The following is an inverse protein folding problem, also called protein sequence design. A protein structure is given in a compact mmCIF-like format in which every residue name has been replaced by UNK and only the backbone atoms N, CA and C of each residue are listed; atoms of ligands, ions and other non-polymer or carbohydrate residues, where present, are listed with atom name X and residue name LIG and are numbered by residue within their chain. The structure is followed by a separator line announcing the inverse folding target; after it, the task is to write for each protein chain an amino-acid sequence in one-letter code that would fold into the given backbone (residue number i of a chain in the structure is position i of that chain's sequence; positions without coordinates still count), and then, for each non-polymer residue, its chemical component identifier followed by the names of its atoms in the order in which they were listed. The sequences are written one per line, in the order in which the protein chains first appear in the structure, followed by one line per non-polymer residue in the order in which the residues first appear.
data_IF_061778799248
#
_entry.id   IF_061778799248
#
_cell.length_a   1.000
_cell.length_b   1.000
_cell.length_c   1.000
_cell.angle_alpha   90.00
_cell.angle_beta   90.00
_cell.angle_gamma   90.00
#
_symmetry.space_group_name_H-M   'P 1'
#
loop_
_entity.id
_entity.type
_entity.pdbx_description
1 polymer ?
#
# COMPACT_ATOMS: atom_id res chain seq x y z
N UNK A 1 -19.08 -12.36 -12.36
CA UNK A 1 -20.27 -11.98 -11.79
C UNK A 1 -20.08 -11.12 -10.59
N UNK A 2 -20.73 -9.53 -10.41
CA UNK A 2 -21.47 -9.25 -9.26
C UNK A 2 -22.45 -8.80 -8.67
N UNK A 3 -23.15 -9.62 -9.33
CA UNK A 3 -24.59 -10.60 -8.41
C UNK A 3 -24.31 -11.48 -7.33
N UNK A 4 -23.40 -12.50 -7.78
CA UNK A 4 -22.96 -13.21 -6.80
C UNK A 4 -21.66 -12.53 -5.84
N UNK A 5 -20.81 -11.64 -6.51
CA UNK A 5 -19.84 -11.00 -5.33
C UNK A 5 -21.19 -10.30 -4.12
N UNK A 6 -21.51 -9.40 -4.51
CA UNK A 6 -22.53 -8.52 -3.55
C UNK A 6 -23.25 -9.22 -2.83
N UNK A 7 -23.81 -10.30 -3.30
CA UNK A 7 -24.72 -11.08 -2.61
C UNK A 7 -24.36 -11.84 -1.33
N UNK A 8 -23.52 -12.37 -1.84
CA UNK A 8 -22.33 -13.26 -1.05
C UNK A 8 -21.47 -12.64 0.23
N UNK A 9 -21.24 -11.40 -0.19
CA UNK A 9 -20.45 -10.15 0.77
C UNK A 9 -21.15 -9.91 1.86
N UNK A 10 -22.42 -9.61 1.31
CA UNK A 10 -23.94 -9.27 2.28
C UNK A 10 -24.68 -10.23 3.13
N UNK A 11 -24.39 -11.41 2.77
CA UNK A 11 -24.84 -12.66 3.46
C UNK A 11 -23.77 -12.64 4.57
N UNK A 12 -22.84 -12.80 4.17
CA UNK A 12 -21.51 -13.14 5.61
C UNK A 12 -21.30 -11.52 6.03
N UNK A 13 -22.45 -10.83 6.07
CA UNK A 13 -21.83 -9.66 7.17
C UNK A 13 -21.47 -7.97 6.83
N UNK A 14 -21.12 -8.09 5.29
CA UNK A 14 -20.87 -7.00 4.52
C UNK A 14 -22.05 -5.69 4.60
N UNK A 15 -21.59 -4.59 5.00
CA UNK A 15 -22.24 -3.84 4.90
C UNK A 15 -22.84 -3.47 3.20
N UNK A 16 -23.87 -3.44 3.30
CA UNK A 16 -24.48 -3.04 1.78
C UNK A 16 -24.34 -1.25 1.79
N UNK A 17 -23.96 -0.81 0.71
CA UNK A 17 -23.77 0.56 0.55
C UNK A 17 -24.39 0.96 -1.01
N UNK A 18 -24.25 -0.01 -1.85
CA UNK A 18 -25.14 0.50 -3.29
C UNK A 18 -25.40 -1.23 -4.14
N UNK A 19 -26.51 -1.40 -4.22
CA UNK A 19 -26.54 -2.56 -4.59
C UNK A 19 -26.36 -2.99 -6.12
N UNK A 20 -26.15 -3.53 -6.80
CA UNK A 20 -25.73 -4.26 -7.97
C UNK A 20 -26.30 -3.14 -9.12
N UNK A 21 -25.60 -1.66 -10.20
CA UNK A 21 -26.32 -1.30 -10.93
C UNK A 21 -25.71 -0.97 -11.53
N UNK A 22 -26.40 -0.81 -13.13
CA UNK A 22 -26.10 -0.66 -14.82
C UNK A 22 -25.57 0.93 -14.83
N UNK A 23 -24.24 1.04 -15.39
CA UNK A 23 -24.28 2.54 -16.24
C UNK A 23 -23.85 2.37 -17.62
N UNK A 24 -24.08 2.95 -18.39
CA UNK A 24 -24.03 2.88 -19.61
C UNK A 24 -24.34 4.00 -20.72
N UNK A 25 -23.18 4.04 -21.34
CA UNK A 25 -22.85 5.29 -22.45
C UNK A 25 -23.02 4.63 -23.90
N UNK A 26 -22.04 5.17 -24.63
CA UNK A 26 -21.98 5.06 -26.38
C UNK A 26 -21.12 3.61 -26.44
N UNK A 27 -20.03 3.71 -25.48
CA UNK A 27 -19.02 2.56 -25.67
C UNK A 27 -19.67 1.40 -24.66
N UNK A 28 -20.60 1.50 -24.72
CA UNK A 28 -21.48 -0.41 -23.73
C UNK A 28 -22.09 0.01 -22.06
N UNK A 29 -21.82 -1.11 -21.75
CA UNK A 29 -22.72 -0.98 -20.32
C UNK A 29 -21.33 -1.59 -18.98
N UNK A 30 -21.29 -1.50 -18.11
CA UNK A 30 -20.74 -1.34 -16.88
C UNK A 30 -21.51 -1.23 -15.56
N UNK A 31 -21.08 -2.70 -14.74
CA UNK A 31 -22.19 -2.78 -13.46
C UNK A 31 -21.52 -2.35 -12.45
N UNK A 32 -22.13 -2.01 -11.56
CA UNK A 32 -20.73 -1.75 -10.32
C UNK A 32 -21.91 -2.03 -8.71
N UNK A 33 -21.47 -2.59 -8.18
CA UNK A 33 -21.90 -2.60 -7.00
C UNK A 33 -21.00 -1.92 -5.50
N UNK A 34 -21.37 -2.00 -4.58
CA UNK A 34 -20.52 -1.19 -3.26
C UNK A 34 -20.95 -1.50 -1.80
N UNK A 35 -19.62 -2.14 -1.20
CA UNK A 35 -19.93 -2.41 0.06
C UNK A 35 -19.12 -1.77 0.88
N UNK A 36 -18.89 -1.84 2.18
CA UNK A 36 -18.22 -1.03 3.07
C UNK A 36 -17.12 -2.00 3.97
N UNK A 37 -16.17 -1.18 4.14
CA UNK A 37 -14.88 -2.08 4.76
C UNK A 37 -14.61 -1.31 6.19
N UNK A 38 -13.68 -0.77 6.32
CA UNK A 38 -12.69 -0.24 7.61
C UNK A 38 -13.15 1.01 7.80
N UNK A 39 -13.59 2.07 8.79
CA UNK A 39 -13.81 3.53 8.62
C UNK A 39 -14.44 3.67 7.55
N UNK A 40 -14.82 4.85 6.36
CA UNK A 40 -15.37 4.86 5.45
C UNK A 40 -14.83 4.76 4.34
N UNK A 41 -14.17 3.77 4.00
CA UNK A 41 -13.25 3.14 2.97
C UNK A 41 -14.76 2.05 2.13
N UNK A 42 -14.57 1.86 1.44
CA UNK A 42 -15.77 1.16 0.58
C UNK A 42 -14.49 0.27 -0.97
N UNK A 43 -15.57 -0.86 -0.79
CA UNK A 43 -15.01 -2.09 -2.02
C UNK A 43 -15.93 -1.82 -3.01
N UNK A 44 -15.54 -1.45 -4.28
CA UNK A 44 -16.56 -1.16 -5.58
C UNK A 44 -16.15 -2.48 -6.24
N UNK A 45 -17.31 -3.30 -6.44
CA UNK A 45 -16.80 -4.55 -7.72
C UNK A 45 -17.60 -3.76 -8.99
N UNK A 46 -16.83 -3.95 -9.58
CA UNK A 46 -16.74 -3.85 -11.21
C UNK A 46 -16.82 -4.84 -12.11
N UNK A 47 -17.83 -4.82 -13.22
CA UNK A 47 -18.01 -5.69 -13.98
C UNK A 47 -17.98 -5.12 -15.42
N UNK A 48 -17.53 -5.20 -16.45
CA UNK A 48 -16.87 -4.45 -17.46
C UNK A 48 -17.55 -4.91 -18.07
N UNK A 49 -17.78 -6.14 -18.65
CA UNK A 49 -18.82 -6.70 -19.84
C UNK A 49 -17.82 -6.00 -21.00
N UNK A 50 -18.55 -6.07 -21.73
CA UNK A 50 -18.31 -5.58 -22.83
C UNK A 50 -17.95 -4.05 -23.46
N UNK A 51 -17.58 -3.62 -22.48
CA UNK A 51 -17.48 -1.82 -21.94
C UNK A 51 -16.25 -1.81 -23.05
N UNK A 52 -15.43 -0.94 -24.12
CA UNK A 52 -14.49 -0.28 -24.79
C UNK A 52 -14.30 1.01 -24.34
N UNK A 53 -14.85 1.82 -23.65
CA UNK A 53 -14.44 3.00 -23.21
C UNK A 53 -13.55 3.24 -22.39
N UNK A 54 -13.45 5.07 -22.46
CA UNK A 54 -11.51 5.32 -21.62
C UNK A 54 -11.73 4.87 -20.13
N UNK A 55 -12.59 5.28 -19.57
CA UNK A 55 -12.67 4.21 -18.30
C UNK A 55 -13.93 4.02 -17.51
N UNK A 56 -15.20 4.69 -17.27
CA UNK A 56 -16.44 4.13 -16.77
C UNK A 56 -17.23 4.96 -17.87
N UNK A 57 -18.84 4.61 -17.78
CA UNK A 57 -19.66 4.92 -18.29
C UNK A 57 -19.60 6.75 -17.84
N UNK A 58 -19.79 8.02 -18.68
CA UNK A 58 -20.16 9.46 -18.72
C UNK A 58 -18.50 9.77 -18.40
N UNK A 59 -17.32 8.90 -18.00
CA UNK A 59 -16.06 9.65 -18.41
C UNK A 59 -15.69 10.35 -19.50
N UNK A 60 -14.95 11.07 -19.99
CA UNK A 60 -14.37 11.10 -21.17
C UNK A 60 -12.86 11.60 -21.21
N UNK A 61 -12.09 11.10 -22.35
CA UNK A 61 -10.62 11.19 -22.69
C UNK A 61 -9.91 12.60 -22.47
N UNK A 62 -9.25 12.69 -21.76
CA UNK A 62 -8.87 13.95 -21.35
C UNK A 62 -7.02 14.21 -21.92
N UNK A 63 -6.55 14.51 -22.94
CA UNK A 63 -5.22 15.03 -23.10
C UNK A 63 -4.63 15.74 -21.86
N UNK A 64 -2.87 15.22 -21.40
CA UNK A 64 -2.59 16.01 -20.30
C UNK A 64 -2.29 17.42 -21.13
N UNK A 65 -2.36 18.31 -19.86
CA UNK A 65 -1.57 19.62 -19.82
C UNK A 65 -0.03 19.75 -20.83
N UNK A 66 0.63 19.11 -20.02
CA UNK A 66 2.07 18.50 -20.64
C UNK A 66 2.26 17.28 -20.64
N UNK A 67 2.43 16.83 -21.60
CA UNK A 67 3.17 15.36 -22.13
C UNK A 67 4.78 15.31 -21.11
N UNK A 68 4.85 14.30 -20.59
CA UNK A 68 6.10 14.24 -19.47
C UNK A 68 6.36 12.27 -20.39
N UNK A 69 7.53 12.23 -20.26
CA UNK A 69 7.75 10.60 -20.75
C UNK A 69 7.21 9.68 -20.06
N UNK A 70 7.05 8.43 -19.77
CA UNK A 70 6.18 7.09 -18.70
C UNK A 70 7.64 7.14 -17.87
N UNK A 71 7.22 7.29 -16.54
CA UNK A 71 7.77 6.68 -14.92
C UNK A 71 8.17 5.19 -15.26
N UNK A 72 7.52 4.55 -16.02
CA UNK A 72 7.71 2.87 -15.80
C UNK A 72 6.49 2.29 -14.81
N UNK A 73 5.87 3.17 -14.34
CA UNK A 73 4.42 2.93 -13.05
C UNK A 73 3.84 1.50 -13.52
N UNK A 74 3.57 0.46 -13.82
CA UNK A 74 2.97 -0.71 -14.48
C UNK A 74 1.59 -0.75 -13.60
N UNK A 75 1.16 -1.00 -12.37
CA UNK A 75 0.04 -1.11 -11.41
C UNK A 75 0.03 -0.90 -9.65
N UNK A 76 -0.62 -1.16 -9.54
CA UNK A 76 -0.65 -1.46 -7.91
C UNK A 76 -0.34 -2.41 -7.18
N UNK A 77 0.82 -2.54 -6.41
CA UNK A 77 0.92 -3.89 -5.86
C UNK A 77 0.31 -4.05 -4.79
N UNK A 78 0.15 -3.66 -4.01
CA UNK A 78 -0.73 -3.53 -2.33
C UNK A 78 -1.12 -2.16 -2.27
N UNK A 79 -2.27 -2.38 -1.50
CA UNK A 79 -2.79 -1.40 -0.44
C UNK A 79 -3.09 -1.82 1.06
N UNK A 80 -2.16 -0.52 1.87
CA UNK A 80 -2.00 -0.61 3.25
C UNK A 80 -3.32 0.04 4.05
N UNK A 81 -3.82 -0.76 5.00
CA UNK A 81 -5.40 -0.16 5.54
C UNK A 81 -4.17 0.28 7.51
N UNK A 82 -4.48 1.27 7.56
CA UNK A 82 -4.16 1.43 9.22
C UNK A 82 -6.12 1.73 10.13
N UNK A 83 -6.06 0.90 11.00
CA UNK A 83 -7.26 0.98 11.79
C UNK A 83 -6.40 1.12 12.73
N UNK A 84 -7.85 1.65 13.99
CA UNK A 84 -7.79 1.87 15.14
C UNK A 84 -7.25 1.08 16.02
N UNK A 85 -7.07 1.07 17.77
CA UNK A 85 -6.80 -0.01 18.59
C UNK A 85 -7.54 -0.85 18.58
N UNK A 86 -7.42 -2.22 18.39
CA UNK A 86 -7.73 -3.61 18.52
C UNK A 86 -9.30 -3.85 17.14
N UNK A 87 -8.78 -3.46 16.24
CA UNK A 87 -9.42 -3.16 15.19
C UNK A 87 -8.68 -4.30 13.99
N UNK A 88 -7.50 -4.40 13.93
CA UNK A 88 -6.81 -4.98 13.22
C UNK A 88 -7.62 -6.64 13.05
N UNK A 89 -7.53 -7.07 13.81
CA UNK A 89 -8.57 -8.84 14.21
C UNK A 89 -9.44 -8.72 13.71
N UNK A 90 -10.72 -7.75 13.81
CA UNK A 90 -11.93 -7.31 13.10
C UNK A 90 -12.37 -7.74 11.74
N UNK A 91 -11.04 -6.63 11.65
CA UNK A 91 -11.14 -5.88 10.01
C UNK A 91 -10.23 -7.16 9.10
N UNK A 92 -9.56 -8.15 9.85
CA UNK A 92 -9.01 -9.09 8.90
C UNK A 92 -9.89 -10.76 8.79
N UNK A 93 -10.73 -10.39 9.92
CA UNK A 93 -12.02 -11.27 9.62
C UNK A 93 -13.02 -11.01 9.02
N UNK A 94 -13.37 -9.48 8.83
CA UNK A 94 -13.85 -9.06 7.31
C UNK A 94 -13.29 -9.98 6.47
N UNK A 95 -12.22 -9.39 6.14
CA UNK A 95 -11.74 -9.64 4.59
C UNK A 95 -11.86 -11.32 4.24
N UNK A 96 -11.34 -12.04 5.40
CA UNK A 96 -11.53 -13.72 5.98
C UNK A 96 -13.07 -14.35 5.36
N UNK A 97 -14.07 -13.74 5.89
CA UNK A 97 -15.39 -14.28 6.08
C UNK A 97 -15.93 -13.43 4.56
N UNK A 98 -16.38 -12.01 4.55
CA UNK A 98 -16.85 -11.67 3.74
C UNK A 98 -16.00 -12.17 2.00
N UNK A 99 -14.86 -11.89 1.75
CA UNK A 99 -13.85 -12.23 0.57
C UNK A 99 -13.70 -14.02 0.50
N UNK A 100 -13.49 -14.67 1.68
CA UNK A 100 -12.57 -15.28 1.36
C UNK A 100 -11.06 -15.63 1.71
N UNK A 101 -10.53 -14.26 2.02
CA UNK A 101 -9.43 -14.41 1.70
C UNK A 101 -8.29 -14.73 2.76
N UNK A 102 -6.79 -15.34 2.32
CA UNK A 102 -6.05 -15.71 3.15
C UNK A 102 -5.09 -14.87 4.02
N UNK A 103 -4.92 -14.91 5.43
CA UNK A 103 -3.77 -14.52 6.10
C UNK A 103 -2.56 -14.99 5.58
N UNK A 104 -1.79 -14.28 5.08
CA UNK A 104 -0.33 -14.43 4.37
C UNK A 104 0.42 -14.35 5.02
N UNK A 105 0.65 -13.50 5.99
CA UNK A 105 1.70 -12.81 6.59
C UNK A 105 1.54 -11.67 7.89
N UNK A 106 2.04 -12.63 9.26
CA UNK A 106 1.69 -12.05 10.49
C UNK A 106 2.65 -11.06 10.60
N UNK A 107 2.93 -9.83 11.27
CA UNK A 107 4.22 -9.00 12.31
C UNK A 107 4.07 -8.99 13.17
N UNK A 108 4.50 -9.03 14.29
CA UNK A 108 4.68 -8.67 15.60
C UNK A 108 4.92 -7.52 16.03
N UNK A 109 4.55 -6.90 16.94
CA UNK A 109 5.93 -6.19 17.87
C UNK A 109 7.15 -6.52 17.95
N UNK A 110 7.68 -7.36 18.07
CA UNK A 110 9.29 -8.23 18.29
C UNK A 110 9.32 -8.14 16.75
N UNK A 111 8.83 -7.78 15.47
CA UNK A 111 9.44 -8.01 14.04
C UNK A 111 9.45 -6.38 13.77
N UNK A 112 8.44 -5.59 14.45
CA UNK A 112 8.26 -4.34 13.50
C UNK A 112 8.54 -3.01 14.43
N UNK A 113 9.35 -2.22 14.84
CA UNK A 113 9.44 -1.61 16.26
C UNK A 113 10.63 -0.72 16.31
N UNK A 114 10.78 0.58 16.62
CA UNK A 114 12.31 1.23 17.17
C UNK A 114 12.32 0.87 18.90
N UNK A 115 12.73 1.53 19.21
CA UNK A 115 13.20 1.55 20.65
C UNK A 115 12.00 1.89 21.32
N UNK A 116 11.66 3.02 20.28
CA UNK A 116 10.04 4.23 20.68
C UNK A 116 8.87 3.83 21.10
N UNK A 117 8.21 3.20 19.70
CA UNK A 117 7.31 2.94 18.65
C UNK A 117 7.49 1.57 18.22
N UNK A 118 6.40 1.09 18.05
CA UNK A 118 5.78 -0.26 17.29
C UNK A 118 4.38 -0.60 16.71
N UNK A 119 4.14 -1.21 15.78
CA UNK A 119 2.75 -1.81 15.44
C UNK A 119 2.44 -2.92 15.12
N UNK A 120 1.24 -3.53 15.20
CA UNK A 120 1.08 -4.91 14.52
C UNK A 120 0.79 -4.81 13.15
N UNK A 121 1.16 -5.83 12.34
CA UNK A 121 0.17 -5.95 10.60
C UNK A 121 0.27 -7.47 10.46
N UNK A 122 -0.87 -7.29 10.03
CA UNK A 122 -1.32 -9.02 8.88
C UNK A 122 -1.67 -8.80 7.90
N UNK A 123 -1.32 -9.37 6.73
CA UNK A 123 -1.89 -9.39 5.39
C UNK A 123 -2.81 -10.51 4.90
N UNK A 124 -3.73 -9.78 4.11
CA UNK A 124 -4.95 -10.44 3.59
C UNK A 124 -4.56 -10.61 1.85
N UNK A 125 -4.55 -11.58 1.75
CA UNK A 125 -4.47 -11.57 0.11
C UNK A 125 -5.78 -12.38 -0.51
N UNK A 126 -6.30 -12.48 -1.36
CA UNK A 126 -6.95 -13.07 -2.31
C UNK A 126 -6.41 -14.36 -2.88
N UNK A 127 -7.18 -15.54 -3.31
CA UNK A 127 -6.97 -16.64 -4.19
C UNK A 127 -5.80 -16.53 -5.43
N UNK A 128 -6.12 -15.63 -5.86
CA UNK A 128 -4.65 -15.44 -7.31
C UNK A 128 -3.50 -14.27 -6.44
N UNK A 129 -3.59 -14.01 -5.26
CA UNK A 129 -2.44 -13.32 -5.00
C UNK A 129 -2.09 -11.98 -6.04
N UNK A 130 -3.77 -11.72 -6.64
CA UNK A 130 -3.32 -10.03 -7.05
C UNK A 130 -3.77 -9.13 -6.59
N UNK A 131 -4.76 -9.47 -5.16
CA UNK A 131 -4.73 -8.27 -4.30
C UNK A 131 -4.69 -8.78 -3.00
N UNK A 132 -4.05 -7.92 -3.02
CA UNK A 132 -2.64 -7.70 -0.96
C UNK A 132 -3.19 -7.11 -0.31
N UNK A 133 -3.62 -6.86 0.66
CA UNK A 133 -3.68 -5.79 1.68
C UNK A 133 -3.25 -5.75 3.22
N UNK A 134 -2.35 -5.14 4.03
CA UNK A 134 -1.81 -5.02 5.07
C UNK A 134 -2.68 -4.06 5.25
N UNK A 135 -3.02 -4.84 6.79
CA UNK A 135 -3.79 -4.29 8.22
C UNK A 135 -3.19 -4.33 9.24
N UNK A 136 -3.03 -2.31 9.25
CA UNK A 136 -2.00 -2.14 10.59
C UNK A 136 -2.83 -1.43 11.51
N UNK A 137 -2.50 -1.93 13.12
CA UNK A 137 -3.06 -1.38 14.12
C UNK A 137 -1.21 -1.13 15.32
N UNK A 138 -1.83 0.45 15.45
CA UNK A 138 -1.27 0.87 17.19
C UNK A 138 -0.74 -0.20 18.20
N UNK A 139 0.63 -0.46 18.38
CA UNK A 139 0.61 -1.31 19.50
C UNK A 139 1.79 -0.37 20.65
N UNK A 140 1.57 -0.59 21.56
CA UNK A 140 2.11 0.16 22.98
C UNK A 140 3.33 -0.05 22.89
N UNK A 141 3.84 1.23 22.80
CA UNK A 141 5.71 1.56 23.09
C UNK A 141 6.03 2.78 24.29
N UNK A 142 7.43 3.08 23.95
CA UNK A 142 7.37 4.50 24.83
C UNK A 142 6.90 5.63 24.45
N UNK A 143 6.85 5.81 23.15
CA UNK A 143 6.20 6.88 22.56
C UNK A 143 5.11 6.30 21.42
N UNK A 144 4.22 7.46 20.89
CA UNK A 144 3.09 7.34 19.81
C UNK A 144 3.52 6.27 18.57
N UNK A 145 2.78 5.51 18.03
CA UNK A 145 2.84 4.45 17.38
C UNK A 145 2.75 5.56 16.02
N UNK A 146 3.20 5.72 14.98
CA UNK A 146 2.52 6.24 13.59
C UNK A 146 1.38 5.60 13.19
N UNK A 147 0.71 4.68 13.14
CA UNK A 147 -0.52 4.34 13.06
C UNK A 147 -1.21 5.23 13.91
N UNK A 148 -0.88 5.52 15.15
CA UNK A 148 -1.92 6.03 15.90
C UNK A 148 -2.12 7.76 15.42
N UNK A 149 -0.84 7.91 15.49
CA UNK A 149 -0.74 9.54 14.40
C UNK A 149 -1.18 9.66 13.34
N UNK A 150 -1.24 8.42 12.25
CA UNK A 150 -2.27 8.43 10.93
C UNK A 150 -3.81 8.38 11.77
N UNK A 151 -4.20 7.90 12.78
CA UNK A 151 -5.39 7.69 13.02
C UNK A 151 -6.01 9.02 13.04
N UNK A 152 -5.04 9.86 14.12
CA UNK A 152 -5.61 11.29 14.54
C UNK A 152 -6.03 12.11 13.99
N UNK A 153 -4.81 12.41 12.69
CA UNK A 153 -4.37 13.25 11.57
C UNK A 153 -5.69 12.83 10.51
N UNK A 154 -5.89 11.51 10.30
CA UNK A 154 -6.67 10.88 9.23
C UNK A 154 -8.22 10.95 9.74
N UNK A 155 -8.43 11.17 10.90
CA UNK A 155 -9.95 11.02 11.82
C UNK A 155 -10.54 9.67 11.48
N UNK A 156 -9.83 8.78 11.88
CA UNK A 156 -10.46 7.30 11.84
C UNK A 156 -9.31 5.83 10.97
N UNK A 157 -10.09 5.12 10.47
CA UNK A 157 -8.93 3.63 10.23
C UNK A 157 -9.44 4.47 8.54
N UNK A 158 -8.33 3.97 7.28
CA UNK A 158 -7.83 4.33 6.37
C UNK A 158 -7.11 4.04 5.63
N UNK A 159 -6.55 3.69 4.16
CA UNK A 159 -5.54 3.98 3.55
C UNK A 159 -4.14 4.89 3.76
N UNK A 160 -3.82 3.92 4.24
CA UNK A 160 -1.92 5.01 4.30
C UNK A 160 -1.27 5.29 3.37
N UNK A 161 -1.28 4.04 2.27
CA UNK A 161 -0.19 3.76 1.35
C UNK A 161 -0.92 2.70 0.26
N UNK A 162 -0.44 3.51 -1.19
CA UNK A 162 -0.96 2.49 -2.25
C UNK A 162 1.26 2.48 -2.92
N UNK A 163 1.46 0.96 -2.92
CA UNK A 163 2.56 0.44 -3.91
C UNK A 163 2.08 0.29 -5.23
N UNK A 164 3.21 1.12 -5.60
CA UNK A 164 3.30 0.79 -7.14
C UNK A 164 4.49 0.47 -7.40
N UNK A 165 4.37 -0.85 -8.52
CA UNK A 165 5.06 -1.71 -9.30
C UNK A 165 5.60 -1.17 -10.12
N UNK A 166 6.77 -1.07 -10.49
CA UNK A 166 7.88 -0.76 -11.57
C UNK A 166 9.02 -1.86 -12.11
N UNK A 167 9.30 -2.16 -13.39
CA UNK A 167 10.38 -3.40 -13.62
C UNK A 167 11.42 -2.38 -13.91
N UNK A 168 12.00 -1.03 -13.29
CA UNK A 168 12.92 -0.34 -13.15
C UNK A 168 12.75 0.67 -12.26
N UNK A 169 13.08 0.24 -10.90
CA UNK A 169 12.70 1.38 -9.47
C UNK A 169 14.19 2.44 -9.58
N UNK A 170 15.37 2.38 -10.21
CA UNK A 170 15.99 3.38 -10.69
C UNK A 170 15.84 4.44 -11.44
N UNK A 171 15.20 3.78 -12.69
CA UNK A 171 15.16 4.99 -13.60
C UNK A 171 13.24 5.58 -13.11
N UNK A 172 12.80 5.10 -12.23
CA UNK A 172 11.40 5.09 -11.90
C UNK A 172 11.47 6.25 -10.65
N UNK A 173 12.64 6.00 -9.81
CA UNK A 173 12.82 6.91 -8.73
C UNK A 173 13.33 8.48 -9.13
N UNK A 174 14.72 8.28 -9.92
CA UNK A 174 14.80 9.35 -10.57
C UNK A 174 14.29 10.15 -11.24
N UNK A 175 13.21 9.65 -11.89
CA UNK A 175 12.17 10.61 -13.01
C UNK A 175 11.23 11.03 -12.36
N UNK A 176 10.74 10.10 -10.63
CA UNK A 176 9.98 11.12 -10.20
C UNK A 176 10.42 12.26 -8.88
N UNK A 177 11.90 11.79 -8.63
CA UNK A 177 12.26 13.04 -8.25
C UNK A 177 12.72 14.30 -9.21
N UNK A 178 12.91 14.04 -10.43
CA UNK A 178 13.32 15.01 -11.74
C UNK A 178 11.95 15.72 -11.60
N UNK A 179 10.49 15.25 -11.11
CA UNK A 179 9.48 15.65 -11.31
C UNK A 179 8.75 16.42 -9.71
N UNK A 180 9.95 16.85 -9.03
CA UNK A 180 9.67 17.22 -7.97
C UNK A 180 8.95 16.37 -6.57
N UNK A 181 8.91 15.12 -6.65
CA UNK A 181 8.11 14.33 -5.93
C UNK A 181 9.30 13.83 -4.75
N UNK A 182 9.12 14.12 -3.55
CA UNK A 182 9.98 13.93 -2.28
C UNK A 182 9.76 12.77 -1.77
N UNK A 183 10.91 11.91 -1.28
CA UNK A 183 10.86 10.47 -0.75
C UNK A 183 11.44 10.70 1.07
N UNK A 184 11.45 9.79 1.55
CA UNK A 184 11.70 9.74 3.02
C UNK A 184 13.40 9.46 2.81
N UNK A 185 13.78 10.08 3.66
CA UNK A 185 15.87 9.97 3.64
C UNK A 185 15.68 8.68 4.77
N UNK A 186 16.76 7.46 4.11
CA UNK A 186 16.96 6.83 4.12
C UNK A 186 18.56 7.06 4.64
N UNK A 187 19.02 6.30 5.87
CA UNK A 187 20.64 7.02 6.25
C UNK A 187 21.58 5.96 6.11
N UNK A 188 22.59 6.51 5.10
CA UNK A 188 23.96 5.71 4.80
C UNK A 188 24.14 4.82 5.34
N UNK A 189 24.17 4.47 6.89
CA UNK A 189 24.71 3.10 7.83
C UNK A 189 23.89 2.19 7.30
N UNK A 190 22.23 2.09 6.65
CA UNK A 190 21.39 1.00 6.23
C UNK A 190 22.63 0.14 5.26
N UNK A 191 23.05 0.90 4.33
CA UNK A 191 23.83 0.50 3.27
C UNK A 191 25.20 -0.62 3.03
N UNK A 192 25.56 -0.24 5.09
CA UNK A 192 26.86 -1.14 5.27
C UNK A 192 26.27 -1.81 5.73
N UNK A 193 25.49 -2.40 5.99
CA UNK A 193 24.98 -3.80 6.59
C UNK A 193 23.78 -4.61 5.54
N UNK A 194 23.45 -3.95 4.64
CA UNK A 194 22.29 -4.90 3.93
C UNK A 194 22.85 -5.44 2.61
N UNK A 195 23.87 -4.94 2.58
CA UNK A 195 25.02 -5.85 1.18
C UNK A 195 25.22 -7.65 1.82
N UNK A 196 25.32 -7.00 3.05
CA UNK A 196 25.91 -8.82 3.26
C UNK A 196 24.63 -9.52 3.61
N UNK A 197 23.60 -8.85 4.21
CA UNK A 197 22.23 -9.46 4.33
C UNK A 197 21.11 -9.75 2.85
N UNK A 198 21.39 -8.81 1.54
CA UNK A 198 21.06 -9.10 0.22
C UNK A 198 21.75 -10.17 -0.61
N UNK A 199 23.08 -10.07 -0.47
CA UNK A 199 23.50 -10.92 -1.54
C UNK A 199 23.64 -10.48 -2.68
N UNK A 200 23.81 -10.92 -3.56
CA UNK A 200 24.31 -10.58 -4.81
C UNK A 200 22.52 -10.02 -5.65
N UNK A 201 22.71 -8.76 -6.54
CA UNK A 201 21.40 -8.46 -6.87
C UNK A 201 21.49 -7.72 -8.56
N UNK A 202 20.62 -7.53 -9.11
CA UNK A 202 21.02 -6.92 -10.87
C UNK A 202 21.36 -6.00 -10.59
N UNK A 203 20.55 -4.71 -9.84
CA UNK A 203 20.47 -3.55 -9.87
C UNK A 203 22.31 -3.13 -9.45
N UNK A 204 22.53 -1.89 -9.70
CA UNK A 204 23.64 -1.39 -8.63
C UNK A 204 23.39 -0.39 -7.69
N UNK A 205 24.58 -1.53 -6.71
CA UNK A 205 23.99 -0.86 -5.11
C UNK A 205 24.47 0.10 -4.65
N UNK A 206 25.51 0.95 -5.88
CA UNK A 206 25.85 2.43 -5.40
C UNK A 206 24.80 3.53 -6.10
N UNK A 207 24.19 2.93 -6.61
CA UNK A 207 22.79 3.61 -7.11
C UNK A 207 21.84 3.42 -6.64
N UNK A 208 21.86 2.08 -5.80
CA UNK A 208 20.41 2.37 -5.04
C UNK A 208 20.62 3.24 -3.27
N UNK A 209 22.27 2.99 -3.28
CA UNK A 209 22.42 3.77 -1.82
C UNK A 209 22.16 5.55 -2.34
N UNK A 210 22.85 5.49 -3.78
CA UNK A 210 22.37 7.37 -4.00
C UNK A 210 21.16 7.67 -3.90
N UNK A 211 20.34 6.20 -4.39
CA UNK A 211 18.45 6.99 -4.70
C UNK A 211 17.89 6.78 -3.17
N UNK A 212 18.40 6.38 -1.92
CA UNK A 212 18.10 5.86 -1.02
C UNK A 212 17.07 5.04 -1.14
N UNK A 213 17.03 4.02 -1.83
CA UNK A 213 16.54 2.70 -2.25
C UNK A 213 16.62 1.42 -1.09
N UNK A 214 15.41 1.30 0.02
CA UNK A 214 15.84 -0.17 0.45
C UNK A 214 15.19 -1.02 0.03
N UNK A 215 16.33 -2.76 0.51
CA UNK A 215 16.38 -4.03 -0.48
C UNK A 215 16.40 -4.64 1.04
N UNK A 216 15.42 -5.82 0.53
CA UNK A 216 15.07 -7.23 1.34
C UNK A 216 15.11 -8.30 0.55
N UNK A 217 15.17 -9.75 0.84
CA UNK A 217 14.88 -10.50 0.47
C UNK A 217 13.70 -11.57 1.06
N UNK A 218 13.59 -12.98 0.64
CA UNK A 218 13.04 -13.51 0.79
C UNK A 218 13.85 -14.99 0.55
N UNK A 219 13.03 -16.28 0.76
CA UNK A 219 13.69 -17.68 -0.53
C UNK A 219 13.25 -17.70 -1.36
N UNK A 220 12.76 -16.58 -2.16
CA UNK A 220 12.26 -16.74 -3.52
C UNK A 220 12.75 -15.91 -4.30
N UNK A 221 13.41 -14.55 -3.38
CA UNK A 221 14.07 -13.60 -4.81
C UNK A 221 14.17 -11.96 -3.31
N UNK A 222 14.54 -11.24 -3.84
CA UNK A 222 14.52 -9.77 -3.17
C UNK A 222 13.53 -8.62 -3.62
N UNK A 223 13.44 -8.17 -3.11
CA UNK A 223 12.77 -6.72 -3.65
C UNK A 223 13.37 -5.44 -3.31
N UNK A 224 13.31 -4.19 -4.12
CA UNK A 224 13.28 -3.18 -4.03
C UNK A 224 12.15 -2.15 -3.60
N UNK A 225 12.32 -0.81 -2.85
CA UNK A 225 11.28 -0.39 -2.33
C UNK A 225 11.72 1.07 -1.72
N UNK A 226 10.96 2.17 -2.04
CA UNK A 226 10.91 3.85 -1.48
C UNK A 226 9.44 4.20 -1.40
N UNK A 227 9.53 4.77 -0.27
CA UNK A 227 8.28 5.52 0.31
C UNK A 227 8.72 6.63 -0.51
N UNK A 228 7.59 7.40 -0.32
CA UNK A 228 7.56 8.74 -0.79
C UNK A 228 6.93 9.73 0.99
N UNK A 229 7.45 11.10 0.87
CA UNK A 229 6.90 11.82 1.99
C UNK A 229 5.17 11.42 1.45
N UNK A 230 4.28 12.62 2.72
CA UNK A 230 2.94 12.05 2.65
C UNK A 230 2.41 13.21 1.47
N UNK A 231 1.53 12.90 1.01
CA UNK A 231 1.20 13.47 -0.55
C UNK A 231 0.42 15.33 -0.01
N UNK A 232 0.10 15.00 1.17
CA UNK A 232 -0.86 16.49 2.02
C UNK A 232 0.06 16.56 3.60
N UNK A 233 -0.17 17.63 3.50
CA UNK A 233 0.00 18.58 5.01
C UNK A 233 0.03 17.40 6.08
N UNK A 234 -1.16 16.28 6.06
CA UNK A 234 -1.74 15.67 6.99
C UNK A 234 -0.49 14.57 6.88
N UNK A 235 0.44 14.44 8.15
CA UNK A 235 0.98 12.80 8.18
C UNK A 235 0.14 11.65 7.73
N UNK A 236 -0.11 11.11 6.58
CA UNK A 236 -1.83 10.52 6.52
C UNK A 236 -1.46 9.29 5.37
N UNK A 237 -1.74 10.16 3.72
CA UNK A 237 -1.56 9.40 2.92
C UNK A 237 0.04 9.60 1.87
N UNK A 238 0.57 8.52 1.84
CA UNK A 238 1.49 8.27 1.19
C UNK A 238 1.66 7.18 -0.36
N UNK A 239 3.00 6.96 -1.19
CA UNK A 239 2.73 5.99 -2.23
C UNK A 239 4.12 5.53 -1.68
N UNK A 240 4.06 4.12 -2.23
CA UNK A 240 5.33 3.55 -2.06
C UNK A 240 5.83 3.15 -3.77
N UNK A 241 7.07 2.88 -4.11
CA UNK A 241 7.62 2.49 -5.44
C UNK A 241 8.18 1.08 -5.44
N UNK A 242 7.50 -0.10 -5.90
CA UNK A 242 8.44 -1.25 -5.35
C UNK A 242 8.45 -1.96 -6.74
N UNK A 243 10.00 -2.93 -6.43
CA UNK A 243 10.56 -3.91 -7.40
C UNK A 243 10.64 -4.99 -7.10
N UNK A 244 9.91 -6.20 -7.58
CA UNK A 244 10.11 -7.38 -7.07
C UNK A 244 11.19 -8.28 -8.07
N UNK A 245 12.28 -8.91 -7.90
CA UNK A 245 12.61 -10.30 -8.46
C UNK A 245 12.82 -11.40 -7.49
N UNK A 246 11.04 -11.79 -7.91
CA UNK A 246 10.77 -13.10 -6.82
C UNK A 246 10.39 -13.19 -5.82
N UNK A 247 10.76 -11.98 -4.76
CA UNK A 247 10.24 -11.98 -3.69
C UNK A 247 8.81 -11.57 -3.04
N UNK A 248 8.30 -12.03 -2.60
CA UNK A 248 6.79 -12.27 -2.36
C UNK A 248 6.19 -11.76 -0.86
N UNK A 249 7.26 -11.20 -0.30
CA UNK A 249 7.31 -11.27 1.30
C UNK A 249 6.52 -9.25 1.13
N UNK A 250 7.01 -8.73 2.42
CA UNK A 250 6.74 -7.26 2.19
C UNK A 250 7.85 -6.25 2.82
N UNK A 251 9.27 -7.28 2.68
CA UNK A 251 10.54 -6.02 3.52
C UNK A 251 10.34 -6.57 4.50
N UNK A 252 10.62 -7.13 5.11
CA UNK A 252 10.10 -7.44 7.13
C UNK A 252 11.24 -6.55 7.15
N UNK A 253 12.85 -7.41 6.81
CA UNK A 253 13.62 -6.47 7.02
C UNK A 253 14.61 -4.85 6.72
N UNK A 254 13.17 -4.45 6.13
CA UNK A 254 13.32 -2.63 5.97
C UNK A 254 11.90 -2.05 6.56
N UNK A 255 11.12 -2.64 7.31
CA UNK A 255 10.56 -2.23 8.31
C UNK A 255 11.49 -1.32 9.54
N UNK A 256 12.34 -1.57 9.95
CA UNK A 256 13.01 -1.31 10.80
C UNK A 256 13.26 0.16 10.46
N UNK A 257 14.06 0.21 9.51
CA UNK A 257 14.81 1.94 8.75
C UNK A 257 13.57 2.47 7.95
N UNK A 258 12.46 1.76 7.67
CA UNK A 258 11.07 2.68 7.16
C UNK A 258 10.92 2.96 8.78
N UNK A 259 10.56 2.55 9.56
CA UNK A 259 10.37 3.04 11.04
C UNK A 259 10.85 4.64 11.43
N UNK A 260 12.06 4.21 11.81
CA UNK A 260 13.18 5.10 12.08
C UNK A 260 13.00 6.52 11.52
N UNK A 261 13.17 6.27 9.96
CA UNK A 261 13.04 7.14 8.82
C UNK A 261 11.51 7.87 9.27
N UNK A 262 10.11 7.55 9.29
CA UNK A 262 9.11 8.06 9.66
C UNK A 262 8.61 8.44 10.89
N UNK A 263 9.68 7.77 11.92
CA UNK A 263 9.32 8.31 13.41
C UNK A 263 10.21 9.53 13.37
N UNK A 264 11.49 9.37 13.01
CA UNK A 264 12.47 11.32 12.25
C UNK A 264 11.26 12.27 11.93
N UNK A 265 10.29 11.81 10.56
CA UNK A 265 9.57 12.86 10.38
C UNK A 265 8.60 13.43 11.81
N UNK A 266 7.54 12.13 12.04
CA UNK A 266 6.85 12.54 12.91
C UNK A 266 7.70 13.36 14.46
N UNK A 267 8.71 12.69 14.51
CA UNK A 267 9.69 13.84 15.78
C UNK A 267 9.51 15.44 15.32
N UNK A 268 10.16 15.28 13.78
CA UNK A 268 10.06 17.10 12.90
C UNK A 268 8.76 17.44 13.18
N UNK A 269 7.46 17.00 12.98
CA UNK A 269 6.38 17.22 13.21
C UNK A 269 5.69 17.68 14.72
N UNK A 270 6.53 17.14 15.93
CA UNK A 270 6.11 17.94 17.16
C UNK A 270 5.01 16.54 17.15
N UNK A 271 5.23 15.12 17.05
CA UNK A 271 4.30 14.04 17.60
C UNK A 271 4.64 13.13 18.03
N UNK A 272 5.88 12.76 18.59
CA UNK A 272 6.43 11.04 18.72
C UNK A 272 7.20 11.89 20.21
#
# INVERSE_FOLDING_TARGET
DIDIAFNESVSRGAKPISPPTEMKDDWGTVRIATIGTYGDTVHKFIERGEYDGPYLPGYKEVKPIVELPDTGIERIDHIVGNVDWYQMEPTIKFYHEVFGFEKFIEFTEKDIGTNYSTLRSQVVKNYNQKVMMPINEPWTGLKMSQIEEYVQYYHGAGAQHIALHTSDILSTVKALRDRGIEFIHVPDNYYDTVSERIGPIQENFADCKKLGILLDKDQHGYLLQLFTKPIQDRPTFFFEIIQRRGCQGFGKGNFQSLFESIEREQEERGNL
#
